data_IF_016603936564
#
_entry.id   IF_016603936564
#
_cell.length_a   1.000
_cell.length_b   1.000
_cell.length_c   1.000
_cell.angle_alpha   90.00
_cell.angle_beta   90.00
_cell.angle_gamma   90.00
#
_symmetry.space_group_name_H-M   'P 1'
#
loop_
_entity.id
_entity.type
_entity.pdbx_description
1 polymer ?
#
# COMPACT_ATOMS: atom_id res chain seq x y z
N UNK A 1 -43.75 63.78 -19.60
CA UNK A 1 -42.38 62.61 -19.61
C UNK A 1 -41.99 61.33 -19.00
N UNK A 2 -42.41 60.43 -19.29
CA UNK A 2 -41.75 58.56 -18.53
C UNK A 2 -41.18 57.99 -19.17
N UNK A 3 -39.58 57.82 -18.32
CA UNK A 3 -38.74 56.78 -18.75
C UNK A 3 -39.15 55.58 -18.58
N UNK A 4 -38.67 54.51 -19.71
CA UNK A 4 -38.99 53.14 -19.34
C UNK A 4 -37.83 52.37 -18.73
N UNK A 5 -37.97 51.62 -17.71
CA UNK A 5 -37.50 50.96 -16.50
C UNK A 5 -37.25 49.75 -17.79
N UNK A 6 -35.44 49.62 -18.23
CA UNK A 6 -34.92 48.26 -18.69
C UNK A 6 -35.18 47.14 -17.40
N UNK A 7 -36.00 46.23 -17.77
CA UNK A 7 -35.81 45.19 -17.32
C UNK A 7 -34.18 44.20 -17.48
N UNK A 8 -33.63 43.59 -16.59
CA UNK A 8 -33.35 42.75 -16.89
C UNK A 8 -33.14 41.34 -16.62
N UNK A 9 -33.06 40.88 -18.13
CA UNK A 9 -33.14 39.36 -18.63
C UNK A 9 -31.67 38.83 -18.21
N UNK A 10 -31.28 38.46 -16.98
CA UNK A 10 -30.33 37.11 -16.88
C UNK A 10 -31.34 36.50 -15.14
N UNK A 11 -31.75 35.40 -15.92
CA UNK A 11 -32.14 33.81 -14.98
C UNK A 11 -30.71 33.58 -14.47
N UNK A 12 -30.59 32.91 -13.17
CA UNK A 12 -29.87 31.78 -13.14
C UNK A 12 -29.86 30.81 -13.97
N UNK A 13 -28.61 30.42 -14.43
CA UNK A 13 -28.28 29.17 -15.37
C UNK A 13 -27.73 28.04 -14.16
N UNK A 14 -28.84 27.50 -13.71
CA UNK A 14 -28.46 26.74 -12.98
C UNK A 14 -27.84 25.35 -14.09
N UNK A 15 -27.01 25.09 -14.39
CA UNK A 15 -26.64 24.18 -15.46
C UNK A 15 -25.72 22.95 -14.36
N UNK A 16 -26.80 22.06 -13.72
CA UNK A 16 -26.05 21.10 -12.92
C UNK A 16 -25.41 20.04 -14.02
N UNK A 17 -23.94 20.23 -13.97
CA UNK A 17 -23.23 19.65 -14.76
C UNK A 17 -23.19 18.15 -14.24
N UNK A 18 -24.41 17.30 -14.33
CA UNK A 18 -24.58 15.39 -14.06
C UNK A 18 -22.86 15.14 -14.41
N UNK A 19 -21.89 14.78 -13.85
CA UNK A 19 -20.93 14.01 -14.37
C UNK A 19 -21.76 12.47 -14.18
N UNK A 20 -21.52 11.97 -15.13
CA UNK A 20 -22.07 10.69 -15.60
C UNK A 20 -20.63 9.63 -14.43
N UNK A 21 -21.29 8.86 -13.38
CA UNK A 21 -20.87 8.14 -12.22
C UNK A 21 -20.45 7.37 -13.04
N UNK A 22 -18.86 7.18 -13.91
CA UNK A 22 -18.07 5.72 -14.46
C UNK A 22 -17.55 5.20 -13.11
N UNK A 23 -18.82 4.44 -12.76
CA UNK A 23 -18.46 3.33 -11.67
C UNK A 23 -17.42 2.63 -13.02
N UNK A 24 -15.86 2.36 -12.21
CA UNK A 24 -14.70 1.73 -13.47
C UNK A 24 -15.35 0.09 -13.74
N UNK A 25 -15.91 -0.85 -13.89
CA UNK A 25 -15.94 -1.79 -14.47
C UNK A 25 -14.84 -2.29 -13.61
N UNK A 26 -15.23 -3.57 -12.59
CA UNK A 26 -14.15 -3.99 -11.81
C UNK A 26 -13.60 -4.72 -12.90
N UNK A 27 -12.36 -4.64 -13.23
CA UNK A 27 -11.35 -5.51 -14.30
C UNK A 27 -10.66 -6.49 -12.94
N UNK A 28 -10.92 -7.33 -13.46
CA UNK A 28 -10.50 -8.54 -13.24
C UNK A 28 -9.20 -8.85 -12.97
N UNK A 29 -8.46 -8.46 -12.26
CA UNK A 29 -6.76 -8.77 -12.49
C UNK A 29 -6.48 -10.13 -13.14
N UNK A 30 -5.55 -10.52 -13.69
CA UNK A 30 -4.55 -12.11 -13.41
C UNK A 30 -3.69 -11.45 -13.00
N UNK A 31 -3.37 -12.13 -11.88
CA UNK A 31 -1.88 -12.17 -11.29
C UNK A 31 -0.94 -13.32 -11.15
N UNK A 32 0.41 -13.21 -11.60
CA UNK A 32 1.17 -14.47 -12.11
C UNK A 32 2.48 -14.29 -10.86
N UNK A 33 2.68 -15.71 -9.94
CA UNK A 33 3.91 -15.47 -9.00
C UNK A 33 4.83 -15.98 -9.81
N UNK A 34 6.03 -15.36 -9.31
CA UNK A 34 7.13 -15.31 -10.10
C UNK A 34 8.16 -15.87 -8.81
N UNK A 35 8.91 -17.34 -8.78
CA UNK A 35 10.11 -17.88 -7.26
C UNK A 35 11.07 -16.80 -7.73
N UNK A 36 11.60 -15.99 -7.00
CA UNK A 36 12.51 -15.09 -6.67
C UNK A 36 14.04 -15.82 -6.25
N UNK A 37 14.93 -14.96 -6.09
CA UNK A 37 16.54 -15.48 -5.59
C UNK A 37 16.13 -14.92 -4.42
N UNK A 38 17.48 -15.36 -3.38
CA UNK A 38 17.75 -15.06 -2.10
C UNK A 38 17.66 -14.11 -1.28
N UNK A 39 16.19 -13.62 -0.63
CA UNK A 39 16.25 -12.38 0.25
C UNK A 39 16.91 -12.21 1.04
N UNK A 40 17.45 -13.32 2.06
CA UNK A 40 18.00 -13.41 3.35
C UNK A 40 19.55 -13.75 3.02
N UNK A 41 21.08 -13.12 3.09
CA UNK A 41 22.13 -13.46 3.19
C UNK A 41 22.66 -14.37 4.44
N UNK A 42 23.41 -15.52 4.52
CA UNK A 42 23.80 -16.07 5.59
C UNK A 42 24.49 -15.36 6.77
N UNK A 43 24.89 -14.51 6.66
CA UNK A 43 25.38 -13.33 7.55
C UNK A 43 23.61 -12.87 8.29
N UNK A 44 23.13 -12.10 7.87
CA UNK A 44 21.89 -12.06 8.72
C UNK A 44 20.83 -12.93 8.69
N UNK A 45 21.02 -13.96 8.42
CA UNK A 45 20.24 -15.34 8.90
C UNK A 45 20.93 -15.79 10.17
N UNK A 46 21.93 -15.74 10.64
CA UNK A 46 23.18 -16.37 11.27
C UNK A 46 22.52 -14.81 12.92
N UNK A 47 22.36 -13.36 12.31
CA UNK A 47 22.52 -12.51 13.52
C UNK A 47 21.01 -12.78 13.87
N UNK A 48 20.12 -13.43 13.20
CA UNK A 48 18.67 -13.75 14.02
C UNK A 48 18.29 -14.76 14.25
N UNK A 49 19.63 -16.10 14.25
CA UNK A 49 19.54 -16.92 14.89
C UNK A 49 18.96 -17.17 16.32
N UNK A 50 20.27 -16.65 17.32
CA UNK A 50 20.05 -15.86 18.53
C UNK A 50 18.58 -15.99 19.11
N UNK A 51 17.82 -14.67 18.58
CA UNK A 51 16.63 -13.99 18.69
C UNK A 51 15.85 -15.01 18.46
N UNK A 52 15.54 -15.86 17.56
CA UNK A 52 14.37 -16.85 16.80
C UNK A 52 14.87 -17.72 17.76
N UNK A 53 16.04 -18.31 18.15
CA UNK A 53 16.08 -19.55 19.01
C UNK A 53 15.74 -19.35 20.77
N UNK A 54 15.40 -17.62 20.71
CA UNK A 54 14.93 -17.28 22.21
C UNK A 54 13.05 -17.13 22.13
N UNK A 55 13.04 -17.02 21.09
CA UNK A 55 11.43 -17.40 20.72
C UNK A 55 10.78 -19.02 21.04
N UNK A 56 11.42 -19.74 20.47
CA UNK A 56 11.27 -20.80 20.02
C UNK A 56 12.44 -22.30 19.87
N UNK A 57 13.11 -22.75 20.97
CA UNK A 57 14.32 -23.51 20.65
C UNK A 57 14.77 -24.63 19.77
N UNK A 58 13.54 -24.92 19.09
CA UNK A 58 13.70 -25.95 17.84
C UNK A 58 13.97 -25.33 16.57
N UNK A 59 13.57 -23.91 17.15
CA UNK A 59 13.99 -23.09 15.31
C UNK A 59 15.70 -23.31 15.55
N UNK A 60 15.71 -24.02 14.29
CA UNK A 60 17.77 -24.29 13.58
C UNK A 60 17.71 -23.68 12.63
N UNK A 61 17.27 -22.59 12.41
CA UNK A 61 17.57 -21.91 10.52
C UNK A 61 16.66 -21.09 10.14
N UNK A 62 17.17 -20.18 9.41
CA UNK A 62 15.88 -19.48 9.15
C UNK A 62 16.48 -18.59 7.17
N UNK A 63 15.90 -19.05 6.25
CA UNK A 63 15.85 -18.67 4.96
C UNK A 63 14.65 -18.13 4.82
N UNK A 64 15.04 -17.01 3.81
CA UNK A 64 13.78 -16.17 2.80
C UNK A 64 14.14 -15.96 1.38
N UNK A 65 13.45 -15.52 0.35
CA UNK A 65 13.63 -15.54 -0.86
C UNK A 65 12.62 -14.32 -1.09
N UNK A 66 12.81 -14.02 -2.15
CA UNK A 66 12.16 -12.98 -2.93
C UNK A 66 10.65 -13.45 -3.36
N UNK A 67 9.26 -13.58 -3.89
CA UNK A 67 8.46 -13.92 -4.48
C UNK A 67 7.77 -12.59 -5.41
N UNK A 68 8.11 -12.77 -6.22
CA UNK A 68 7.34 -11.52 -7.21
C UNK A 68 5.56 -11.72 -7.49
N UNK A 69 4.83 -10.65 -7.76
CA UNK A 69 3.73 -11.03 -8.03
C UNK A 69 3.71 -10.35 -9.40
N UNK A 70 2.75 -9.92 -10.43
CA UNK A 70 2.86 -9.65 -12.10
C UNK A 70 1.44 -9.46 -11.87
N UNK A 71 0.81 -8.12 -11.95
CA UNK A 71 -0.47 -7.78 -12.27
C UNK A 71 -0.87 -7.99 -13.74
N UNK A 72 -1.62 -8.33 -14.74
CA UNK A 72 -2.04 -8.08 -15.88
C UNK A 72 -3.36 -8.29 -16.24
N UNK A 73 -3.97 -7.87 -16.98
CA UNK A 73 -5.27 -7.89 -17.17
C UNK A 73 -5.75 -8.76 -17.90
N UNK A 74 -4.80 -9.81 -18.44
CA UNK A 74 -5.52 -11.19 -19.02
C UNK A 74 -4.13 -12.36 -18.57
N UNK A 75 -4.61 -13.05 -18.73
CA UNK A 75 -3.08 -14.33 -18.28
C UNK A 75 -1.95 -13.84 -19.72
N UNK A 76 -0.79 -13.91 -19.32
CA UNK A 76 0.54 -13.84 -19.81
C UNK A 76 0.50 -14.72 -20.64
N UNK A 77 0.90 -14.77 -21.85
CA UNK A 77 1.08 -15.74 -23.37
C UNK A 77 2.63 -16.76 -22.62
N UNK A 78 3.16 -17.36 -23.27
CA UNK A 78 4.05 -18.36 -23.17
C UNK A 78 5.20 -17.32 -23.19
N UNK A 79 5.40 -16.56 -24.59
CA UNK A 79 6.55 -16.01 -24.37
C UNK A 79 6.98 -14.70 -23.72
N UNK A 80 5.30 -13.87 -23.12
CA UNK A 80 5.46 -13.14 -21.63
C UNK A 80 6.13 -13.68 -20.94
N UNK A 81 5.52 -14.85 -20.12
CA UNK A 81 5.64 -15.51 -18.98
C UNK A 81 7.20 -15.76 -19.07
N UNK A 82 8.00 -16.40 -20.22
CA UNK A 82 9.23 -16.80 -20.27
C UNK A 82 10.06 -14.93 -19.88
N UNK A 83 9.67 -14.15 -20.71
CA UNK A 83 9.99 -13.00 -20.60
C UNK A 83 10.56 -12.29 -19.24
N UNK A 84 9.21 -12.50 -18.18
CA UNK A 84 9.49 -11.97 -16.81
C UNK A 84 9.85 -12.75 -16.22
N UNK A 85 9.87 -14.43 -16.57
CA UNK A 85 10.92 -14.68 -15.62
C UNK A 85 12.44 -15.15 -16.11
N UNK A 86 12.66 -14.59 -17.42
CA UNK A 86 14.22 -13.91 -17.21
C UNK A 86 14.25 -12.52 -16.63
N UNK A 87 13.20 -11.24 -16.93
CA UNK A 87 13.72 -10.50 -16.22
C UNK A 87 13.67 -10.52 -14.43
N UNK A 88 12.59 -11.27 -13.66
CA UNK A 88 13.29 -11.33 -12.41
C UNK A 88 13.88 -12.46 -12.04
N UNK A 89 14.76 -13.02 -12.53
CA UNK A 89 15.93 -13.79 -12.35
C UNK A 89 16.65 -12.99 -11.85
N UNK A 90 17.23 -12.88 -10.82
CA UNK A 90 18.70 -11.50 -10.73
C UNK A 90 19.08 -12.11 -9.45
N UNK A 91 20.18 -12.18 -9.14
CA UNK A 91 20.83 -12.61 -7.10
C UNK A 91 21.41 -13.83 -6.79
N UNK A 92 21.61 -14.20 -6.17
CA UNK A 92 21.71 -15.85 -5.52
C UNK A 92 20.68 -16.59 -5.74
N UNK A 93 20.80 -17.82 -6.12
CA UNK A 93 19.89 -19.19 -5.67
C UNK A 93 18.91 -19.19 -4.62
N UNK A 94 17.67 -19.57 -4.90
CA UNK A 94 17.28 -20.07 -3.26
C UNK A 94 18.28 -21.23 -2.58
N UNK A 95 18.53 -21.62 -1.70
CA UNK A 95 18.86 -22.52 -0.82
C UNK A 95 18.17 -23.21 -0.25
N UNK A 96 17.30 -22.31 0.26
CA UNK A 96 16.38 -22.49 1.69
C UNK A 96 15.48 -23.68 1.38
N UNK A 97 14.65 -24.11 2.63
CA UNK A 97 13.83 -25.25 3.01
C UNK A 97 12.48 -25.46 1.77
N UNK A 98 11.90 -26.35 0.91
CA UNK A 98 10.70 -25.72 0.33
C UNK A 98 9.57 -25.75 1.13
N UNK A 99 9.50 -26.73 1.88
CA UNK A 99 8.49 -26.68 3.19
C UNK A 99 8.54 -25.90 4.73
N UNK A 100 7.70 -26.22 5.65
CA UNK A 100 8.14 -25.61 6.72
C UNK A 100 7.34 -24.35 7.02
N UNK A 101 7.23 -24.00 8.72
CA UNK A 101 6.62 -22.79 8.60
C UNK A 101 7.01 -21.32 7.83
N UNK A 102 6.19 -20.95 7.36
CA UNK A 102 6.30 -19.38 6.27
C UNK A 102 5.44 -18.06 7.10
N UNK A 103 6.40 -17.16 6.78
CA UNK A 103 5.77 -15.58 7.32
C UNK A 103 6.50 -15.30 5.85
N UNK A 104 5.40 -14.56 5.30
CA UNK A 104 4.83 -13.45 4.16
C UNK A 104 4.87 -12.32 4.74
N UNK A 105 5.98 -11.54 4.25
CA UNK A 105 6.34 -10.04 4.30
C UNK A 105 6.10 -9.74 3.19
N UNK A 106 5.58 -8.56 2.88
CA UNK A 106 4.90 -7.73 1.99
C UNK A 106 5.22 -6.14 2.34
N UNK A 107 5.35 -5.23 1.17
CA UNK A 107 5.49 -3.86 1.33
C UNK A 107 4.18 -3.27 1.85
N UNK A 108 4.17 -2.10 2.67
CA UNK A 108 3.28 -1.51 3.26
C UNK A 108 1.44 -1.96 1.82
N UNK A 109 0.43 -2.55 2.98
CA UNK A 109 -0.58 -2.92 2.13
C UNK A 109 -1.31 -1.50 1.83
N UNK A 110 -1.74 -0.80 0.60
CA UNK A 110 -2.14 0.30 0.39
C UNK A 110 -1.15 0.76 -0.36
N UNK A 111 -0.08 0.67 -0.16
CA UNK A 111 1.06 1.67 -0.52
C UNK A 111 1.53 1.04 -2.34
N UNK A 112 2.27 1.57 -3.02
CA UNK A 112 2.77 1.42 -4.10
C UNK A 112 4.39 1.71 -3.66
N UNK A 113 5.46 0.34 -3.61
CA UNK A 113 6.67 0.21 -3.21
C UNK A 113 7.33 1.34 -4.32
N UNK A 114 8.88 2.03 -3.89
CA UNK A 114 9.28 2.28 -4.89
C UNK A 114 10.26 1.26 -6.18
N UNK A 115 10.34 -0.34 -5.36
CA UNK A 115 11.11 -1.01 -5.87
C UNK A 115 9.63 -1.37 -6.89
N UNK A 116 8.86 -1.72 -6.59
CA UNK A 116 7.77 -2.33 -7.63
C UNK A 116 7.69 -0.74 -9.33
N UNK A 117 7.32 0.40 -8.47
CA UNK A 117 7.42 1.54 -9.40
C UNK A 117 8.31 1.01 -10.69
N UNK A 118 9.50 1.51 -10.27
CA UNK A 118 10.98 0.50 -11.28
C UNK A 118 10.66 -0.69 -11.70
N UNK A 119 10.47 -1.63 -11.38
CA UNK A 119 10.66 -3.03 -11.83
C UNK A 119 9.31 -2.82 -12.79
N UNK A 120 7.82 -2.47 -12.53
CA UNK A 120 7.22 -2.30 -13.67
C UNK A 120 7.16 -1.12 -14.58
N UNK A 121 8.19 -0.37 -14.50
CA UNK A 121 8.65 0.67 -15.54
C UNK A 121 9.67 0.01 -16.65
N UNK A 122 10.29 -0.93 -16.09
CA UNK A 122 11.66 -1.80 -16.52
C UNK A 122 11.04 -2.69 -17.30
N UNK A 123 9.94 -3.58 -16.93
CA UNK A 123 8.95 -4.38 -17.44
C UNK A 123 8.75 -4.10 -18.82
N UNK A 124 7.49 -2.99 -18.68
CA UNK A 124 6.89 -1.80 -19.61
C UNK A 124 7.72 -1.39 -20.94
N UNK A 125 8.97 -1.07 -20.22
CA UNK A 125 10.22 -0.70 -21.23
C UNK A 125 10.40 -2.05 -21.86
N UNK A 126 10.30 -3.20 -21.43
CA UNK A 126 10.44 -4.02 -22.47
C UNK A 126 9.29 -4.46 -23.30
N UNK A 127 8.67 -4.17 -23.96
CA UNK A 127 7.20 -4.36 -24.28
C UNK A 127 6.24 -5.12 -23.54
N UNK A 128 6.44 -5.38 -22.09
CA UNK A 128 5.31 -5.91 -21.52
C UNK A 128 4.49 -5.31 -21.00
N UNK A 129 3.18 -5.77 -21.46
CA UNK A 129 1.55 -5.03 -21.03
C UNK A 129 1.31 -5.67 -19.70
N UNK A 130 1.64 -4.90 -18.85
CA UNK A 130 2.01 -5.43 -17.05
C UNK A 130 1.28 -3.82 -16.68
N UNK A 131 0.53 -4.67 -15.23
CA UNK A 131 -0.28 -3.38 -14.86
C UNK A 131 0.74 -2.97 -13.58
N UNK A 132 1.27 -3.71 -13.13
CA UNK A 132 2.19 -3.23 -12.07
C UNK A 132 2.85 -5.19 -11.54
N UNK A 133 4.51 -4.79 -11.31
CA UNK A 133 5.27 -5.96 -10.37
C UNK A 133 5.17 -5.78 -9.00
N UNK A 134 5.02 -6.52 -7.90
CA UNK A 134 5.39 -6.23 -6.70
C UNK A 134 6.29 -7.50 -6.37
N UNK A 135 7.14 -7.19 -5.22
CA UNK A 135 7.95 -8.34 -4.32
C UNK A 135 7.60 -8.34 -2.89
N UNK A 136 7.43 -9.70 -2.36
CA UNK A 136 7.37 -9.86 -1.13
C UNK A 136 8.48 -10.77 -1.15
N UNK A 137 8.65 -10.95 0.30
CA UNK A 137 9.48 -11.72 0.38
C UNK A 137 8.79 -12.86 2.20
N UNK A 138 9.51 -14.05 1.32
CA UNK A 138 8.54 -15.02 2.04
C UNK A 138 10.24 -15.94 3.19
N UNK A 139 10.05 -15.88 3.98
CA UNK A 139 10.71 -16.46 5.60
C UNK A 139 10.18 -17.81 5.36
N UNK A 140 10.96 -18.83 5.91
CA UNK A 140 11.07 -20.12 5.55
C UNK A 140 12.40 -20.62 7.07
N UNK A 141 11.36 -21.01 8.14
CA UNK A 141 11.52 -21.45 8.95
C UNK A 141 12.18 -23.03 9.56
N UNK A 142 13.15 -23.45 9.45
CA UNK A 142 13.96 -24.65 10.06
C UNK A 142 13.95 -25.06 11.22
N UNK A 143 12.99 -25.88 11.70
CA UNK A 143 12.24 -26.35 12.63
C UNK A 143 12.94 -27.71 13.10
N UNK A 144 13.35 -28.19 13.94
CA UNK A 144 14.03 -29.81 14.53
C UNK A 144 12.53 -30.29 15.02
N UNK A 145 12.81 -31.40 14.62
CA UNK A 145 11.11 -32.62 14.78
C UNK A 145 11.50 -32.82 16.11
N UNK A 146 9.79 -33.46 16.61
CA UNK A 146 9.77 -33.82 17.91
C UNK A 146 10.38 -35.24 18.75
N UNK A 147 10.66 -35.57 19.93
CA UNK A 147 10.97 -36.61 20.21
C UNK A 147 9.95 -37.75 19.57
N UNK A 148 8.77 -37.66 19.46
CA UNK A 148 8.01 -38.58 18.74
C UNK A 148 7.49 -38.10 16.91
N UNK A 149 8.65 -37.26 16.40
CA UNK A 149 8.31 -37.13 15.05
C UNK A 149 7.55 -35.76 14.65
N UNK A 150 6.70 -35.45 14.99
CA UNK A 150 6.14 -34.43 14.66
C UNK A 150 6.73 -33.17 14.82
N UNK A 151 6.41 -32.62 13.72
CA UNK A 151 6.49 -30.71 13.29
C UNK A 151 6.57 -30.26 14.68
N UNK A 152 7.22 -29.62 15.36
CA UNK A 152 6.95 -28.73 16.57
C UNK A 152 5.90 -27.27 15.80
N UNK A 153 4.64 -27.07 16.21
CA UNK A 153 3.31 -26.06 15.75
C UNK A 153 3.98 -24.82 16.61
N UNK A 154 4.17 -23.78 15.71
CA UNK A 154 4.45 -22.17 16.47
C UNK A 154 2.68 -22.01 16.60
N UNK A 155 3.13 -21.21 18.39
CA UNK A 155 1.40 -20.66 19.15
C UNK A 155 1.80 -19.42 17.94
N UNK A 156 0.55 -18.88 17.91
CA UNK A 156 0.24 -17.92 17.57
C UNK A 156 0.91 -16.27 18.06
N UNK A 157 1.59 -16.35 19.33
CA UNK A 157 2.19 -15.52 19.85
C UNK A 157 3.54 -15.64 19.66
N UNK A 158 4.51 -16.75 19.54
CA UNK A 158 5.80 -16.97 18.68
C UNK A 158 5.96 -16.37 17.28
N UNK A 159 4.81 -16.79 16.81
CA UNK A 159 4.21 -16.11 14.96
C UNK A 159 4.47 -14.63 15.41
N UNK A 160 3.62 -13.97 16.12
CA UNK A 160 4.30 -12.44 16.09
C UNK A 160 5.03 -12.17 16.76
N UNK A 161 5.66 -12.63 17.38
CA UNK A 161 7.11 -12.33 17.89
C UNK A 161 8.36 -12.37 16.95
N UNK A 162 7.87 -13.58 15.99
CA UNK A 162 8.49 -13.51 14.71
C UNK A 162 8.99 -12.63 13.60
N UNK A 163 7.28 -12.69 13.48
CA UNK A 163 6.93 -11.54 12.65
C UNK A 163 7.44 -10.33 12.73
N UNK A 164 7.19 -9.86 14.01
CA UNK A 164 7.94 -8.58 14.45
C UNK A 164 9.56 -8.61 14.65
N UNK A 165 10.33 -9.32 14.20
CA UNK A 165 11.81 -9.41 14.33
C UNK A 165 12.53 -9.60 12.34
N UNK A 166 11.09 -9.53 11.81
CA UNK A 166 11.35 -10.07 9.92
C UNK A 166 10.80 -9.16 9.22
N UNK A 167 9.88 -7.77 10.06
CA UNK A 167 9.76 -6.71 9.30
C UNK A 167 9.29 -5.46 9.83
N UNK A 168 9.80 -4.29 8.73
CA UNK A 168 9.79 -3.20 9.26
C UNK A 168 7.94 -2.23 8.86
N UNK A 169 7.36 -2.19 10.43
CA UNK A 169 6.08 -2.05 11.01
C UNK A 169 5.90 -0.78 9.79
N UNK A 170 7.16 0.62 9.40
CA UNK A 170 6.77 1.26 8.70
C UNK A 170 6.54 1.14 7.24
N UNK A 171 7.15 0.32 6.58
CA UNK A 171 7.10 0.52 5.48
C UNK A 171 6.58 -0.89 4.57
N UNK A 172 6.19 -1.80 5.72
CA UNK A 172 5.84 -3.64 5.16
C UNK A 172 4.90 -3.84 6.16
N UNK A 173 3.93 -4.89 5.86
CA UNK A 173 2.91 -5.70 6.60
C UNK A 173 3.57 -7.23 6.33
N UNK A 174 2.89 -7.70 7.43
CA UNK A 174 3.00 -9.36 7.75
C UNK A 174 1.55 -9.67 6.82
N UNK A 175 1.56 -10.59 6.06
CA UNK A 175 0.01 -11.30 5.73
C UNK A 175 0.37 -12.82 5.75
N UNK A 176 -1.04 -13.68 5.74
CA UNK A 176 -1.21 -14.92 6.66
C UNK A 176 -0.47 -15.75 5.07
N UNK A 177 -0.24 -15.83 3.88
CA UNK A 177 -0.20 -16.20 2.67
C UNK A 177 -0.09 -15.19 1.59
N UNK A 178 0.41 -16.27 0.23
CA UNK A 178 0.81 -15.09 -0.69
C UNK A 178 -0.51 -14.80 -1.52
N UNK A 179 -1.56 -15.96 -1.07
CA UNK A 179 -2.99 -15.42 -1.50
C UNK A 179 -3.49 -13.94 -0.86
N UNK A 180 -3.13 -13.81 0.29
CA UNK A 180 -3.27 -12.50 0.80
C UNK A 180 -2.76 -11.50 0.30
N UNK A 181 -1.63 -11.78 -0.42
CA UNK A 181 -0.73 -10.49 -0.56
C UNK A 181 -1.20 -9.82 -1.76
N UNK A 182 -2.18 -10.53 -2.69
CA UNK A 182 -3.23 -9.98 -3.81
C UNK A 182 -3.85 -9.08 -3.15
N UNK A 183 -3.80 -8.33 -1.99
CA UNK A 183 -4.57 -6.82 -1.79
C UNK A 183 -3.54 -6.05 -1.69
N UNK A 184 -2.13 -6.24 -2.21
CA UNK A 184 -1.73 -5.23 -3.37
C UNK A 184 -1.63 -4.83 -4.19
N UNK A 185 -2.57 -5.13 -4.68
CA UNK A 185 -3.37 -4.58 -6.19
C UNK A 185 -4.80 -4.31 -5.96
N UNK A 186 -4.99 -3.98 -4.79
CA UNK A 186 -6.51 -3.47 -4.40
C UNK A 186 -6.45 -2.52 -4.62
N UNK A 187 -6.97 -0.80 -5.66
CA UNK A 187 -7.64 -0.29 -5.92
C UNK A 187 -8.81 0.31 -4.53
N UNK A 188 -8.60 1.14 -4.17
CA UNK A 188 -9.29 1.81 -3.38
C UNK A 188 -9.83 2.92 -3.88
N UNK A 189 -11.31 3.36 -4.24
CA UNK A 189 -11.85 4.84 -4.40
C UNK A 189 -11.39 5.66 -4.00
N UNK A 190 -11.08 6.96 -4.45
CA UNK A 190 -10.79 7.96 -3.95
C UNK A 190 -11.85 8.43 -3.12
N UNK A 191 -11.40 8.57 -2.05
CA UNK A 191 -12.92 9.39 -1.22
C UNK A 191 -13.09 11.01 -1.83
N UNK A 192 -14.11 11.28 -1.75
CA UNK A 192 -14.51 12.17 -2.36
C UNK A 192 -14.04 13.54 -1.24
N UNK A 193 -13.48 14.93 -2.06
CA UNK A 193 -13.04 15.86 -1.64
C UNK A 193 -13.63 16.30 -0.85
N UNK A 194 -13.51 16.85 0.65
CA UNK A 194 -13.89 17.39 1.90
C UNK A 194 -13.75 18.92 1.64
N UNK A 195 -15.24 19.77 2.36
CA UNK A 195 -14.80 20.95 2.78
C UNK A 195 -14.92 21.72 3.80
N UNK A 196 -14.46 22.71 4.60
CA UNK A 196 -14.61 22.89 5.93
C UNK A 196 -15.10 24.46 5.62
N UNK A 197 -16.26 24.49 6.16
CA UNK A 197 -17.24 25.86 6.22
C UNK A 197 -16.84 27.34 7.18
N UNK A 198 -15.34 27.30 6.60
CA UNK A 198 -15.15 28.50 7.70
C UNK A 198 -15.71 29.85 7.08
N UNK A 199 -16.25 29.78 5.97
CA UNK A 199 -17.53 31.37 5.58
C UNK A 199 -18.47 30.80 6.72
N UNK A 200 -19.15 30.28 6.97
CA UNK A 200 -19.98 30.14 7.84
C UNK A 200 -20.01 29.93 9.21
N UNK A 201 -19.45 29.03 9.46
CA UNK A 201 -19.14 29.05 10.79
C UNK A 201 -17.30 29.24 11.83
N UNK A 202 -16.67 29.90 10.81
CA UNK A 202 -15.74 30.57 11.04
C UNK A 202 -14.22 30.13 11.94
N UNK A 203 -13.80 30.29 12.66
CA UNK A 203 -12.91 29.68 13.30
C UNK A 203 -13.38 28.24 14.55
N UNK A 204 -14.38 28.02 14.69
CA UNK A 204 -15.12 26.93 15.52
C UNK A 204 -15.25 25.93 14.26
N UNK A 205 -15.27 25.98 13.17
CA UNK A 205 -15.50 25.17 12.26
C UNK A 205 -14.11 24.66 11.93
N UNK A 206 -12.88 25.54 11.63
CA UNK A 206 -11.57 25.10 11.19
C UNK A 206 -10.83 24.30 12.46
N UNK A 207 -10.90 24.82 13.66
CA UNK A 207 -10.86 23.95 14.92
C UNK A 207 -11.24 23.17 15.13
N UNK A 208 -12.79 22.52 14.83
CA UNK A 208 -13.35 20.90 14.86
C UNK A 208 -12.64 20.01 13.80
N UNK A 209 -12.58 20.82 12.30
CA UNK A 209 -11.63 20.08 11.94
C UNK A 209 -10.52 19.90 12.31
N UNK A 210 -9.40 20.55 12.72
CA UNK A 210 -8.28 20.54 13.26
C UNK A 210 -8.08 19.54 14.20
N UNK A 211 -9.21 18.86 15.32
CA UNK A 211 -8.87 18.37 15.98
C UNK A 211 -9.38 16.93 15.63
N UNK A 212 -10.64 16.58 14.67
CA UNK A 212 -10.90 15.23 13.45
C UNK A 212 -9.93 14.80 12.63
N UNK A 213 -8.99 16.07 11.74
CA UNK A 213 -8.08 15.57 11.19
C UNK A 213 -6.95 14.64 11.61
N UNK A 214 -6.35 15.83 12.51
CA UNK A 214 -5.30 15.68 13.34
C UNK A 214 -4.08 16.32 12.78
N UNK A 215 -4.87 17.80 12.22
CA UNK A 215 -3.75 18.69 11.62
C UNK A 215 -2.73 19.57 12.31
N UNK A 216 -2.90 19.29 13.55
CA UNK A 216 -2.38 20.18 14.86
C UNK A 216 -1.60 21.31 14.22
N UNK A 217 -2.17 22.29 13.69
CA UNK A 217 -2.72 23.48 13.67
C UNK A 217 -3.03 24.01 15.02
N UNK A 218 -1.39 25.39 14.92
CA UNK A 218 -1.84 26.28 15.81
C UNK A 218 -2.99 27.26 16.17
N UNK A 219 -3.00 28.17 17.31
CA UNK A 219 -3.96 28.96 17.23
C UNK A 219 -4.19 29.89 16.08
N UNK A 220 -2.90 30.70 15.99
CA UNK A 220 -2.48 31.54 15.00
C UNK A 220 -2.06 31.36 13.80
N UNK A 221 -2.18 29.80 13.41
CA UNK A 221 -2.15 29.72 12.06
C UNK A 221 -3.93 29.10 12.03
N UNK A 222 -4.58 28.91 12.91
CA UNK A 222 -5.99 28.65 12.42
C UNK A 222 -6.89 30.07 12.17
N UNK A 223 -6.19 31.26 13.29
CA UNK A 223 -7.15 32.69 12.74
C UNK A 223 -6.39 33.32 11.35
N UNK A 224 -4.93 33.19 11.04
CA UNK A 224 -4.36 33.25 9.59
C UNK A 224 -5.09 32.45 8.34
N UNK A 225 -5.71 31.54 8.73
CA UNK A 225 -6.06 30.54 7.62
C UNK A 225 -7.78 31.01 7.20
N UNK A 226 -8.40 31.54 8.39
CA UNK A 226 -9.61 31.73 8.55
C UNK A 226 -9.94 33.29 7.96
N UNK A 227 -9.13 34.27 8.27
CA UNK A 227 -8.66 35.30 7.92
C UNK A 227 -8.43 35.50 6.25
N UNK A 228 -7.70 34.44 5.48
CA UNK A 228 -7.48 34.65 4.35
C UNK A 228 -8.14 33.93 3.59
N UNK A 229 -9.00 32.82 3.92
CA UNK A 229 -10.36 31.88 3.17
C UNK A 229 -11.63 32.75 3.43
N UNK A 230 -11.47 33.65 4.06
CA UNK A 230 -12.65 34.43 4.46
C UNK A 230 -12.33 35.95 3.70
N UNK A 231 -11.11 36.23 2.97
CA UNK A 231 -10.95 37.26 2.17
C UNK A 231 -10.54 36.43 0.54
N UNK A 232 -10.63 35.35 0.74
CA UNK A 232 -10.39 34.71 -0.74
C UNK A 232 -12.31 34.36 -1.43
N UNK A 233 -13.06 34.63 -0.56
CA UNK A 233 -14.78 34.11 -0.17
C UNK A 233 -15.04 32.72 -0.76
N UNK A 234 -14.46 31.47 -0.16
CA UNK A 234 -14.68 30.17 -0.52
C UNK A 234 -14.03 29.67 0.59
N UNK A 235 -14.52 28.35 0.80
CA UNK A 235 -14.37 27.06 2.03
C UNK A 235 -12.92 26.75 1.73
N UNK A 236 -11.91 26.22 2.43
CA UNK A 236 -10.56 25.87 2.50
C UNK A 236 -11.33 24.08 2.06
N UNK A 237 -10.55 23.22 1.31
CA UNK A 237 -10.94 21.96 1.16
C UNK A 237 -9.60 21.02 2.11
N UNK A 238 -9.94 19.84 2.53
CA UNK A 238 -9.35 18.59 3.01
C UNK A 238 -7.89 18.51 2.23
N UNK A 239 -7.66 18.51 1.37
CA UNK A 239 -6.36 18.52 0.56
C UNK A 239 -5.09 20.16 1.40
N UNK A 240 -6.18 21.04 1.18
CA UNK A 240 -5.10 22.48 1.38
C UNK A 240 -5.04 22.19 2.75
N UNK A 241 -5.83 22.30 3.58
CA UNK A 241 -5.76 22.32 5.29
C UNK A 241 -4.71 21.23 5.47
N UNK A 242 -4.30 19.91 4.67
CA UNK A 242 -3.67 19.05 5.08
C UNK A 242 -2.22 19.31 4.63
N UNK A 243 -2.05 19.99 3.15
CA UNK A 243 -0.92 20.80 2.66
C UNK A 243 -0.46 21.95 3.58
N UNK A 244 -0.90 22.65 4.49
CA UNK A 244 -0.87 23.79 4.92
C UNK A 244 -0.22 23.18 6.85
N UNK A 245 -0.88 22.28 7.35
CA UNK A 245 -0.39 21.26 8.46
C UNK A 245 1.09 20.33 8.09
#
# INVERSE_FOLDING_TARGET
LVSPSRRSLFGPLSSRVSHPNFLPAKVTLHITTFEGSSALSNFRAQRLQSALEAIHPRITGIAARFVHLVATDAAPTAAEHAQLAALLTYGDAYAGPAEGPAIVVTPRLGTVSPWASKATDIARNCGLRIRRVERLTEYRLSLKPGLLGGAPELTAAQQAQIADLLHDRMTESVVADRAQAHQLFTELPAAPMESVDVLGGGHAALQAANTAWGLALAADEIDYLVDNFTKLGRNPTDVELMMFA
#
